data_IF_706595212855
#
_entry.id   IF_706595212855
#
_cell.length_a   1.000
_cell.length_b   1.000
_cell.length_c   1.000
_cell.angle_alpha   90.00
_cell.angle_beta   90.00
_cell.angle_gamma   90.00
#
_symmetry.space_group_name_H-M   'P 1'
#
loop_
_entity.id
_entity.type
_entity.pdbx_description
1 polymer ?
#
# COMPACT_ATOMS: atom_id res chain seq x y z
N UNK A 1 6.59 -3.37 23.33
CA UNK A 1 6.86 -2.38 21.96
C UNK A 1 6.88 -2.66 20.54
N UNK A 2 5.74 -2.26 19.74
CA UNK A 2 5.80 -2.34 18.45
C UNK A 2 7.14 -2.67 17.64
N UNK A 3 6.56 -4.28 17.12
CA UNK A 3 7.91 -4.51 16.08
C UNK A 3 7.63 -3.83 14.87
N UNK A 4 8.76 -3.72 14.77
CA UNK A 4 9.76 -2.17 13.43
C UNK A 4 9.88 -3.62 12.38
N UNK A 5 9.30 -3.69 11.17
CA UNK A 5 9.33 -4.66 10.15
C UNK A 5 10.14 -3.94 8.76
N UNK A 6 11.43 -3.44 8.65
CA UNK A 6 11.79 -2.55 8.00
C UNK A 6 11.69 -2.98 6.53
N UNK A 7 11.15 -2.32 5.39
CA UNK A 7 10.95 -2.99 3.98
C UNK A 7 9.56 -3.93 4.05
N UNK A 8 8.89 -3.36 4.94
CA UNK A 8 7.11 -3.90 4.91
C UNK A 8 6.57 -3.21 3.95
N UNK A 9 5.84 -4.05 2.73
CA UNK A 9 5.42 -3.57 1.50
C UNK A 9 4.03 -2.74 1.78
N UNK A 10 3.57 -3.30 3.01
CA UNK A 10 2.46 -2.61 3.16
C UNK A 10 2.48 -1.58 4.30
N UNK A 11 3.38 -1.05 4.42
CA UNK A 11 3.19 -0.27 5.61
C UNK A 11 4.25 0.74 4.79
N UNK A 12 4.95 0.85 3.82
CA UNK A 12 5.69 1.66 2.83
C UNK A 12 4.93 1.87 2.24
N UNK A 13 3.96 1.53 1.34
CA UNK A 13 2.68 1.90 0.40
C UNK A 13 1.99 2.98 1.50
N UNK A 14 1.48 2.81 2.70
CA UNK A 14 0.84 3.90 4.04
C UNK A 14 1.45 5.08 3.95
N UNK A 15 3.01 4.63 3.98
CA UNK A 15 3.94 5.72 4.27
C UNK A 15 3.97 6.89 2.87
N UNK A 16 4.33 6.22 2.05
CA UNK A 16 4.50 7.47 0.43
C UNK A 16 3.20 7.68 0.44
N UNK A 17 1.86 7.03 0.55
CA UNK A 17 0.34 8.01 0.18
C UNK A 17 0.85 9.23 1.33
N UNK A 18 0.69 9.47 2.87
CA UNK A 18 0.84 9.89 3.23
C UNK A 18 1.63 11.28 3.27
N UNK A 19 3.28 10.60 2.68
CA UNK A 19 3.77 11.94 2.55
C UNK A 19 4.03 12.57 1.42
N UNK A 20 3.11 12.11 -0.01
CA UNK A 20 2.74 12.45 -1.04
C UNK A 20 1.44 13.80 -0.83
N UNK A 21 0.28 13.30 0.44
CA UNK A 21 -0.63 13.58 0.74
C UNK A 21 -0.14 15.29 1.44
N UNK A 22 0.77 15.21 2.50
CA UNK A 22 1.59 16.25 2.93
C UNK A 22 2.85 17.04 2.34
N UNK A 23 2.76 17.53 1.07
CA UNK A 23 3.46 17.88 -0.02
C UNK A 23 5.64 17.26 0.42
N UNK A 24 5.48 16.30 1.19
CA UNK A 24 7.10 15.88 1.18
C UNK A 24 7.81 15.08 0.01
N UNK A 25 7.63 15.52 -0.75
CA UNK A 25 7.89 14.99 -2.40
C UNK A 25 9.99 14.68 -1.91
N UNK A 26 10.30 15.00 -1.29
CA UNK A 26 11.74 14.45 -0.96
C UNK A 26 12.21 13.01 -0.48
N UNK A 27 11.23 13.11 0.48
CA UNK A 27 11.02 11.47 1.14
C UNK A 27 10.40 10.98 0.66
N UNK A 28 9.02 11.40 0.25
CA UNK A 28 8.20 10.35 -0.79
C UNK A 28 9.03 9.73 -1.91
N UNK A 29 9.76 10.24 -2.41
CA UNK A 29 10.80 9.80 -3.46
C UNK A 29 11.76 8.90 -2.83
N UNK A 30 12.28 8.67 -2.16
CA UNK A 30 12.70 7.65 -1.11
C UNK A 30 12.18 6.71 -0.62
N UNK A 31 11.20 6.65 -0.03
CA UNK A 31 10.26 6.10 0.02
C UNK A 31 9.47 5.23 -1.43
N UNK A 32 9.30 5.72 -2.48
CA UNK A 32 8.99 5.27 -3.50
C UNK A 32 9.94 4.33 -4.18
N UNK A 33 11.50 4.69 -4.20
CA UNK A 33 12.28 3.69 -4.21
C UNK A 33 12.28 2.28 -3.55
N UNK A 34 12.49 2.50 -1.89
CA UNK A 34 12.13 1.02 -1.32
C UNK A 34 10.53 0.35 -1.40
N UNK A 35 9.53 0.73 -1.98
CA UNK A 35 8.55 0.63 -2.06
C UNK A 35 8.67 -0.16 -3.00
N UNK A 36 9.21 0.13 -4.53
CA UNK A 36 9.53 -0.34 -5.76
C UNK A 36 10.38 -1.74 -5.46
N UNK A 37 11.24 -1.98 -4.30
CA UNK A 37 11.84 -3.05 -4.57
C UNK A 37 11.23 -3.95 -3.77
N UNK A 38 10.42 -3.54 -2.77
CA UNK A 38 9.65 -4.33 -1.62
C UNK A 38 8.37 -4.75 -2.27
N UNK A 39 7.72 -4.35 -3.50
CA UNK A 39 6.18 -4.58 -4.31
C UNK A 39 7.06 -5.47 -5.25
N UNK A 40 8.34 -5.76 -6.07
CA UNK A 40 9.05 -6.51 -6.79
C UNK A 40 9.33 -8.03 -6.15
N UNK A 41 9.43 -7.89 -4.71
CA UNK A 41 9.70 -9.12 -3.66
C UNK A 41 8.02 -9.56 -3.79
N UNK A 42 6.94 -8.88 -3.50
CA UNK A 42 6.05 -9.33 -3.37
C UNK A 42 4.78 -10.26 -4.40
N UNK A 43 4.76 -11.23 -3.63
CA UNK A 43 3.78 -12.66 -4.60
C UNK A 43 2.84 -12.07 -4.98
N UNK A 44 2.15 -11.14 -4.27
CA UNK A 44 0.56 -10.23 -4.63
C UNK A 44 1.32 -8.87 -5.32
N UNK A 45 0.15 -8.50 -6.25
CA UNK A 45 0.37 -7.40 -6.57
C UNK A 45 -0.31 -6.31 -5.14
N UNK A 46 0.73 -5.22 -4.60
CA UNK A 46 0.32 -4.27 -3.70
C UNK A 46 -0.04 -2.94 -4.41
N UNK A 47 -1.41 -2.54 -4.34
CA UNK A 47 -1.67 -1.52 -4.70
C UNK A 47 -2.00 -0.52 -3.05
N UNK A 48 -2.46 -1.02 -2.74
CA UNK A 48 -2.78 -0.42 -1.19
C UNK A 48 -2.04 -0.38 0.06
N UNK A 49 -1.50 0.26 0.75
CA UNK A 49 -1.74 -0.47 2.30
C UNK A 49 -2.27 -1.01 3.13
N UNK A 50 -3.85 -0.97 2.66
CA UNK A 50 -4.41 -2.13 3.58
C UNK A 50 -4.99 -2.77 2.66
N UNK A 51 -4.92 -4.23 2.60
CA UNK A 51 -5.72 -5.62 1.95
C UNK A 51 -7.38 -5.14 1.69
N UNK A 52 -7.88 -4.66 2.86
CA UNK A 52 -8.81 -4.46 2.36
C UNK A 52 -9.53 -3.11 1.43
N UNK A 53 -8.44 -2.38 0.92
CA UNK A 53 -8.95 -1.40 0.06
C UNK A 53 -9.29 -1.83 -1.44
N UNK A 54 -9.98 -2.31 -1.50
CA UNK A 54 -10.37 -3.36 -3.15
C UNK A 54 -10.23 -1.93 -4.29
N UNK A 55 -10.38 -1.14 -3.81
CA UNK A 55 -11.18 0.01 -4.98
C UNK A 55 -10.31 0.78 -5.93
N UNK A 56 -8.89 -0.44 -5.31
CA UNK A 56 -7.33 0.63 -6.38
C UNK A 56 -6.58 -0.13 -7.71
N UNK A 57 -8.09 -1.07 -7.96
CA UNK A 57 -7.59 -1.40 -9.30
C UNK A 57 -9.06 -2.05 -10.14
N UNK A 58 -9.17 -1.98 -11.52
CA UNK A 58 -10.27 -1.58 -12.18
C UNK A 58 -10.61 -3.32 -12.18
N UNK A 59 -11.94 -4.06 -10.99
CA UNK A 59 -11.47 -5.37 -11.12
C UNK A 59 -12.12 -5.95 -12.63
N UNK A 60 -11.21 -7.23 -13.14
CA UNK A 60 -12.27 -8.21 -14.23
C UNK A 60 -13.21 -9.02 -13.52
N UNK A 61 -13.76 -8.74 -13.19
CA UNK A 61 -15.38 -9.79 -12.71
C UNK A 61 -15.51 -9.09 -11.10
N UNK A 62 -16.77 -8.31 -11.19
CA UNK A 62 -17.06 -7.90 -9.71
C UNK A 62 -17.51 -9.41 -8.75
N UNK A 63 -17.42 -9.84 -7.40
CA UNK A 63 -17.82 -10.25 -6.40
C UNK A 63 -17.67 -10.06 -5.51
N UNK A 64 -18.32 -8.98 -4.28
CA UNK A 64 -17.71 -8.51 -3.16
C UNK A 64 -16.72 -9.20 -2.13
N UNK A 65 -15.73 -8.16 -1.57
CA UNK A 65 -14.91 -9.23 -0.56
C UNK A 65 -15.90 -9.23 0.61
N UNK A 66 -15.48 -10.43 1.05
CA UNK A 66 -16.06 -10.50 2.61
C UNK A 66 -16.71 -10.01 3.77
N UNK A 67 -15.64 -8.16 3.57
CA UNK A 67 -16.43 -7.00 4.35
C UNK A 67 -16.95 -6.30 3.55
N UNK A 68 -18.01 -6.71 3.13
CA UNK A 68 -18.52 -5.29 2.23
C UNK A 68 -20.42 -5.17 3.39
N UNK A 69 -20.29 -5.31 4.24
CA UNK A 69 -21.45 -5.03 5.13
C UNK A 69 -21.23 -4.31 6.24
N UNK A 70 -20.63 -3.52 6.69
CA UNK A 70 -21.33 -2.82 7.79
C UNK A 70 -20.78 -1.12 6.96
N UNK A 71 -21.91 -0.05 7.40
CA UNK A 71 -21.86 1.07 7.18
C UNK A 71 -21.59 2.11 8.41
#
# INVERSE_FOLDING_TARGET
RALQHPGNVWALHGLHECLVRLGREGEARIVAQQLRLAAALADVPVEASCFCRLDTAPAPGGAGGCCATDR
#
